data_IF_037208998802
#
_entry.id   IF_037208998802
#
_cell.length_a   1.000
_cell.length_b   1.000
_cell.length_c   1.000
_cell.angle_alpha   90.00
_cell.angle_beta   90.00
_cell.angle_gamma   90.00
#
_symmetry.space_group_name_H-M   'P 1'
#
loop_
_entity.id
_entity.type
_entity.pdbx_description
1 polymer ?
#
# COMPACT_ATOMS: atom_id res chain seq x y z
N UNK A 1 -11.41 -49.66 -10.20
CA UNK A 1 -11.93 -50.22 -11.03
C UNK A 1 -12.90 -49.51 -12.02
N UNK A 2 -12.92 -50.01 -13.58
CA UNK A 2 -13.83 -49.16 -14.51
C UNK A 2 -13.79 -47.73 -14.38
N UNK A 3 -12.97 -47.28 -15.73
CA UNK A 3 -13.30 -47.56 -17.06
C UNK A 3 -14.73 -47.64 -17.79
N UNK A 4 -14.93 -46.48 -18.06
CA UNK A 4 -16.38 -46.60 -19.45
C UNK A 4 -15.75 -45.05 -20.58
N UNK A 5 -15.48 -45.47 -21.11
CA UNK A 5 -14.65 -44.40 -22.45
C UNK A 5 -15.83 -44.87 -23.08
N UNK A 6 -17.21 -43.84 -23.75
CA UNK A 6 -17.41 -44.16 -24.73
C UNK A 6 -17.01 -43.03 -26.34
N UNK A 7 -16.52 -43.77 -27.29
CA UNK A 7 -16.37 -43.64 -28.47
C UNK A 7 -17.21 -43.53 -29.13
N UNK A 8 -17.71 -42.26 -30.09
CA UNK A 8 -18.31 -42.20 -31.21
C UNK A 8 -18.09 -41.94 -32.11
N UNK A 9 -18.03 -43.41 -33.52
CA UNK A 9 -17.28 -43.41 -34.31
C UNK A 9 -18.01 -43.26 -35.78
N UNK A 10 -18.06 -41.77 -36.10
CA UNK A 10 -19.06 -41.48 -36.95
C UNK A 10 -18.11 -41.54 -38.53
N UNK A 11 -18.76 -42.77 -38.78
CA UNK A 11 -18.27 -43.35 -40.58
C UNK A 11 -18.51 -41.96 -41.43
N UNK A 12 -17.89 -41.11 -42.09
CA UNK A 12 -18.40 -40.39 -43.18
C UNK A 12 -18.06 -41.15 -44.51
N UNK A 13 -18.80 -41.58 -44.83
CA UNK A 13 -19.26 -42.24 -46.82
C UNK A 13 -18.24 -41.20 -47.74
N UNK A 14 -17.88 -41.57 -48.83
CA UNK A 14 -17.22 -40.96 -49.52
C UNK A 14 -17.84 -41.05 -50.84
N UNK A 15 -17.81 -40.46 -51.91
CA UNK A 15 -17.30 -40.41 -53.30
C UNK A 15 -19.05 -40.15 -53.96
N UNK A 16 -19.17 -39.58 -55.48
CA UNK A 16 -18.18 -39.39 -56.26
C UNK A 16 -18.29 -38.05 -56.54
N UNK A 17 -17.25 -37.47 -57.10
CA UNK A 17 -17.23 -36.21 -58.18
C UNK A 17 -17.59 -36.88 -59.53
N UNK A 18 -17.76 -35.25 -60.41
CA UNK A 18 -18.13 -35.81 -61.70
C UNK A 18 -17.88 -34.10 -62.50
N UNK A 19 -17.65 -33.84 -63.74
CA UNK A 19 -16.37 -33.12 -64.51
C UNK A 19 -16.84 -31.97 -64.54
N UNK A 20 -16.32 -30.66 -64.85
CA UNK A 20 -16.97 -29.37 -65.27
C UNK A 20 -17.10 -29.39 -66.50
N UNK A 21 -18.35 -29.08 -67.18
CA UNK A 21 -18.85 -28.41 -68.69
C UNK A 21 -18.13 -27.36 -69.05
N UNK A 22 -17.12 -27.76 -70.42
CA UNK A 22 -16.66 -26.64 -70.75
C UNK A 22 -17.35 -25.76 -71.78
N UNK A 23 -17.51 -24.86 -72.12
CA UNK A 23 -18.19 -23.95 -73.05
C UNK A 23 -17.45 -22.90 -73.32
N UNK A 24 -17.14 -23.02 -74.42
CA UNK A 24 -16.22 -22.26 -75.83
C UNK A 24 -16.50 -20.58 -75.96
N UNK A 25 -15.13 -20.04 -75.89
CA UNK A 25 -15.04 -18.51 -76.01
C UNK A 25 -15.95 -18.00 -77.47
N UNK A 26 -16.44 -16.82 -77.03
CA UNK A 26 -16.90 -16.32 -78.23
C UNK A 26 -16.48 -15.01 -77.96
N UNK A 27 -15.65 -13.83 -78.64
CA UNK A 27 -16.37 -13.04 -78.93
C UNK A 27 -15.90 -11.28 -77.81
N UNK A 28 -14.72 -11.57 -78.11
CA UNK A 28 -14.08 -9.75 -77.17
C UNK A 28 -14.94 -8.53 -77.51
N UNK A 29 -15.41 -7.58 -76.66
CA UNK A 29 -15.27 -6.70 -76.63
C UNK A 29 -14.54 -5.70 -75.52
N UNK A 30 -13.50 -5.56 -75.87
CA UNK A 30 -12.02 -4.15 -74.97
C UNK A 30 -12.86 -3.02 -74.50
N UNK A 31 -13.68 -3.40 -73.52
CA UNK A 31 -14.22 -1.94 -73.03
C UNK A 31 -13.24 -1.64 -71.98
N UNK A 32 -11.87 -1.42 -72.32
CA UNK A 32 -10.63 -0.84 -70.95
C UNK A 32 -11.83 0.14 -70.21
N UNK A 33 -12.05 -0.71 -68.89
CA UNK A 33 -12.03 -0.46 -67.37
C UNK A 33 -10.89 0.05 -66.63
N UNK A 34 -10.65 1.16 -67.09
CA UNK A 34 -9.44 1.48 -66.16
C UNK A 34 -9.67 0.95 -64.73
N UNK A 35 -8.81 0.16 -64.38
CA UNK A 35 -8.75 -0.35 -62.83
C UNK A 35 -8.72 0.18 -61.88
N UNK A 36 -10.02 0.68 -61.31
CA UNK A 36 -9.93 1.50 -60.06
C UNK A 36 -9.12 0.49 -59.04
N UNK A 37 -8.37 1.47 -58.50
CA UNK A 37 -7.56 0.60 -57.01
C UNK A 37 -8.60 0.38 -56.05
N UNK A 38 -8.18 -0.71 -55.59
CA UNK A 38 -9.22 -0.75 -54.36
C UNK A 38 -8.72 -1.09 -53.08
N UNK A 39 -9.12 -0.25 -52.25
CA UNK A 39 -8.56 0.32 -51.23
C UNK A 39 -9.03 -0.61 -49.89
N UNK A 40 -7.95 -0.85 -49.15
CA UNK A 40 -8.50 -1.37 -47.58
C UNK A 40 -7.88 0.13 -46.81
N UNK A 41 -8.83 -0.01 -45.66
CA UNK A 41 -8.33 1.22 -44.60
C UNK A 41 -7.71 0.41 -43.71
N UNK A 42 -6.37 0.52 -42.82
CA UNK A 42 -6.36 0.12 -41.60
C UNK A 42 -5.73 1.16 -40.57
N UNK A 43 -6.59 0.87 -39.52
CA UNK A 43 -6.38 1.98 -38.34
C UNK A 43 -6.13 1.45 -37.23
N UNK A 44 -5.76 2.49 -36.01
CA UNK A 44 -5.09 2.40 -35.06
C UNK A 44 -3.51 1.76 -34.82
N UNK A 45 -2.88 2.15 -35.61
CA UNK A 45 -1.05 2.20 -36.09
C UNK A 45 -0.34 2.57 -34.70
N UNK A 46 0.41 2.09 -34.05
CA UNK A 46 0.93 2.58 -32.40
C UNK A 46 1.99 3.68 -33.10
N UNK A 47 1.76 4.86 -32.70
CA UNK A 47 2.33 6.24 -32.49
C UNK A 47 3.49 6.21 -31.36
N UNK A 48 4.18 7.18 -31.58
CA UNK A 48 5.26 7.48 -30.94
C UNK A 48 5.06 8.90 -31.56
N UNK A 49 5.00 9.69 -29.73
CA UNK A 49 5.51 11.66 -29.88
C UNK A 49 7.20 11.44 -29.76
N UNK A 50 7.83 12.22 -30.91
CA UNK A 50 8.60 12.61 -31.26
C UNK A 50 8.97 13.88 -30.52
N UNK A 51 9.50 14.43 -29.68
CA UNK A 51 9.64 15.27 -28.65
C UNK A 51 10.74 16.64 -29.31
N UNK A 52 11.12 16.23 -30.42
CA UNK A 52 12.17 17.06 -31.53
C UNK A 52 11.57 17.60 -32.64
N UNK A 53 10.74 16.54 -32.90
CA UNK A 53 9.95 16.64 -34.58
C UNK A 53 8.58 18.03 -33.64
N UNK A 54 7.87 17.57 -33.06
CA UNK A 54 7.03 18.26 -32.61
C UNK A 54 5.73 17.40 -33.23
N UNK A 55 5.93 16.15 -33.57
CA UNK A 55 4.78 15.31 -34.53
C UNK A 55 5.07 13.90 -33.94
N UNK A 56 4.03 13.06 -34.41
CA UNK A 56 3.51 11.86 -34.23
C UNK A 56 4.93 11.21 -35.47
N UNK A 57 5.41 10.35 -34.87
CA UNK A 57 6.10 9.23 -35.69
C UNK A 57 5.73 7.31 -35.52
N UNK A 58 5.48 6.88 -36.56
CA UNK A 58 5.00 5.31 -36.76
C UNK A 58 5.36 4.72 -38.05
N UNK A 59 5.36 3.27 -37.88
CA UNK A 59 5.91 2.52 -38.95
C UNK A 59 5.55 3.01 -40.30
N UNK A 60 6.56 3.45 -41.38
CA UNK A 60 6.35 3.54 -42.59
C UNK A 60 5.39 2.75 -43.45
N UNK A 61 5.31 3.18 -44.26
CA UNK A 61 4.16 2.30 -45.19
C UNK A 61 4.72 1.01 -45.90
N UNK A 62 6.42 1.13 -46.03
CA UNK A 62 7.27 -0.05 -46.63
C UNK A 62 7.14 -1.34 -44.85
N UNK A 63 7.02 -0.80 -43.89
CA UNK A 63 7.15 -1.10 -42.53
C UNK A 63 5.53 -2.32 -42.90
N UNK A 64 4.61 -1.11 -42.75
CA UNK A 64 3.27 -1.88 -42.68
C UNK A 64 3.35 -2.65 -43.70
N UNK A 65 3.55 -2.65 -45.27
CA UNK A 65 3.64 -3.55 -46.32
C UNK A 65 3.62 -5.09 -45.99
N UNK A 66 5.01 -4.93 -45.57
CA UNK A 66 6.04 -6.12 -44.96
C UNK A 66 5.00 -7.04 -43.90
N UNK A 67 4.40 -6.00 -43.00
CA UNK A 67 3.57 -7.07 -42.00
C UNK A 67 2.44 -7.42 -42.44
N UNK A 68 1.60 -7.03 -43.68
CA UNK A 68 0.42 -7.41 -44.59
C UNK A 68 0.85 -8.49 -45.38
N UNK A 69 2.42 -8.24 -45.63
CA UNK A 69 2.38 -9.31 -46.37
C UNK A 69 2.79 -10.68 -45.32
N UNK A 70 3.58 -10.88 -43.94
CA UNK A 70 3.87 -11.67 -43.14
C UNK A 70 2.48 -12.48 -43.09
N UNK A 71 1.38 -11.94 -42.95
CA UNK A 71 -0.05 -12.30 -42.59
C UNK A 71 -0.87 -13.06 -44.33
N UNK A 72 0.09 -12.87 -44.95
CA UNK A 72 -0.63 -13.43 -45.99
C UNK A 72 -1.40 -12.40 -47.04
N UNK A 73 -1.37 -11.41 -46.73
CA UNK A 73 -2.06 -10.38 -47.82
C UNK A 73 -0.60 -9.79 -48.72
N UNK A 74 -0.99 -9.24 -50.26
CA UNK A 74 -0.28 -8.65 -51.13
C UNK A 74 -0.58 -7.73 -51.25
N UNK A 75 -0.54 -6.45 -50.75
CA UNK A 75 -0.76 -5.13 -51.25
C UNK A 75 0.15 -4.80 -52.04
N UNK A 76 -0.22 -4.18 -53.16
CA UNK A 76 0.43 -3.20 -54.14
C UNK A 76 1.29 -1.94 -53.30
N UNK A 77 0.32 -1.43 -52.50
CA UNK A 77 1.26 -0.02 -51.65
C UNK A 77 0.22 0.24 -50.62
N UNK A 78 1.08 0.82 -49.65
CA UNK A 78 0.32 0.97 -48.22
C UNK A 78 1.23 2.53 -48.09
N UNK A 79 0.22 3.50 -48.07
CA UNK A 79 0.30 5.20 -47.88
C UNK A 79 -0.02 5.16 -46.24
N UNK A 80 1.11 5.47 -45.61
CA UNK A 80 0.50 6.35 -44.09
C UNK A 80 -0.09 7.34 -43.95
N UNK A 81 -1.15 7.74 -43.82
CA UNK A 81 -2.14 8.95 -43.40
C UNK A 81 -1.31 9.85 -42.45
N UNK A 82 -0.56 11.42 -43.04
CA UNK A 82 -0.50 12.17 -42.22
C UNK A 82 -1.67 13.30 -42.05
N UNK A 83 -1.48 14.06 -40.95
CA UNK A 83 -2.40 15.25 -40.54
C UNK A 83 -1.53 16.20 -40.46
N UNK A 84 -1.28 16.91 -41.41
CA UNK A 84 0.00 18.14 -41.43
C UNK A 84 0.63 18.60 -40.70
N UNK A 85 1.03 19.37 -40.06
CA UNK A 85 1.88 19.88 -38.69
C UNK A 85 1.64 18.40 -37.84
N UNK A 86 0.97 18.06 -37.19
CA UNK A 86 0.87 16.61 -36.44
C UNK A 86 1.57 15.44 -36.94
N UNK A 87 2.03 15.41 -38.10
CA UNK A 87 2.73 14.05 -38.47
C UNK A 87 2.22 12.76 -38.95
N UNK A 88 2.07 11.74 -38.62
CA UNK A 88 1.48 10.48 -38.54
C UNK A 88 -0.10 10.23 -37.89
N UNK A 89 -1.26 9.98 -38.59
CA UNK A 89 -2.52 10.36 -38.25
C UNK A 89 -2.99 8.89 -37.22
N UNK A 90 -2.28 7.76 -37.32
CA UNK A 90 -2.68 6.37 -37.02
C UNK A 90 -2.99 6.10 -38.09
N UNK A 91 -3.91 6.34 -39.25
CA UNK A 91 -4.37 5.78 -40.18
C UNK A 91 -3.34 5.17 -41.46
N UNK A 92 -3.54 4.33 -42.06
CA UNK A 92 -2.79 4.14 -43.31
C UNK A 92 -4.32 3.34 -44.41
N UNK A 93 -3.75 3.43 -45.57
CA UNK A 93 -4.54 3.02 -46.96
C UNK A 93 -3.81 1.90 -47.29
N UNK A 94 -4.11 1.14 -48.02
CA UNK A 94 -3.79 -0.11 -48.45
C UNK A 94 -4.17 -0.18 -49.94
N UNK A 95 -3.71 -0.52 -50.89
CA UNK A 95 -3.80 -0.59 -52.04
C UNK A 95 -3.87 -2.19 -52.77
N UNK A 96 -5.00 -2.62 -53.44
CA UNK A 96 -5.25 -3.62 -53.76
C UNK A 96 -5.46 -3.68 -55.40
N UNK A 97 -4.63 -4.64 -55.89
CA UNK A 97 -4.73 -5.11 -57.57
C UNK A 97 -5.80 -5.83 -58.13
N UNK A 98 -6.33 -7.12 -56.93
CA UNK A 98 -7.11 -8.02 -56.71
C UNK A 98 -8.25 -7.76 -55.84
N UNK A 99 -9.68 -8.19 -56.32
CA UNK A 99 -10.66 -8.15 -55.48
C UNK A 99 -10.86 -9.37 -54.46
N UNK A 100 -10.31 -10.35 -54.64
CA UNK A 100 -10.50 -11.21 -53.85
C UNK A 100 -9.33 -11.02 -52.49
N UNK A 101 -7.88 -10.36 -53.10
CA UNK A 101 -7.31 -10.54 -51.89
C UNK A 101 -7.65 -8.97 -50.95
N UNK A 102 -8.12 -7.89 -51.42
CA UNK A 102 -9.19 -6.71 -50.67
C UNK A 102 -10.23 -7.44 -49.78
N UNK A 103 -11.28 -8.46 -50.31
CA UNK A 103 -12.36 -8.91 -49.29
C UNK A 103 -11.49 -9.93 -48.67
N UNK A 104 -10.59 -10.65 -48.46
CA UNK A 104 -9.95 -11.31 -47.97
C UNK A 104 -9.25 -10.58 -46.67
N UNK A 105 -9.10 -9.57 -46.96
CA UNK A 105 -7.99 -8.35 -46.26
C UNK A 105 -9.33 -8.07 -44.99
N UNK A 106 -10.85 -7.79 -45.83
CA UNK A 106 -11.90 -7.10 -45.19
C UNK A 106 -12.44 -7.98 -44.15
N UNK A 107 -12.73 -9.41 -44.63
CA UNK A 107 -13.12 -10.80 -43.87
C UNK A 107 -12.31 -10.86 -42.85
N UNK A 108 -10.80 -11.28 -43.08
CA UNK A 108 -10.24 -11.37 -41.81
C UNK A 108 -10.07 -10.45 -40.69
N UNK A 109 -10.07 -9.27 -40.63
CA UNK A 109 -9.81 -8.81 -39.71
C UNK A 109 -11.62 -8.51 -39.10
N UNK A 110 -12.75 -8.97 -39.50
CA UNK A 110 -13.81 -8.87 -39.64
C UNK A 110 -14.15 -10.09 -38.28
N UNK A 111 -13.34 -10.84 -39.05
CA UNK A 111 -13.80 -12.84 -38.19
C UNK A 111 -13.03 -12.36 -37.33
N UNK A 112 -11.53 -11.74 -37.11
CA UNK A 112 -11.03 -11.40 -36.00
C UNK A 112 -11.43 -10.46 -34.63
N UNK A 113 -12.88 -9.89 -34.98
CA UNK A 113 -13.56 -8.91 -34.03
C UNK A 113 -12.60 -7.51 -34.55
N UNK A 114 -12.12 -7.53 -35.26
CA UNK A 114 -11.12 -5.91 -35.70
C UNK A 114 -12.01 -5.00 -36.69
N UNK A 115 -12.72 -5.20 -37.27
CA UNK A 115 -13.44 -4.24 -38.64
C UNK A 115 -14.02 -3.41 -38.26
N UNK A 116 -14.92 -2.92 -39.01
CA UNK A 116 -14.99 -1.01 -39.52
C UNK A 116 -16.03 -0.87 -37.74
N UNK A 117 -17.08 -1.85 -37.81
CA UNK A 117 -18.00 -2.00 -36.72
C UNK A 117 -17.42 -2.10 -35.11
N UNK A 118 -16.35 -2.82 -34.98
CA UNK A 118 -15.91 -2.79 -33.90
C UNK A 118 -14.74 -1.85 -33.77
N UNK A 119 -14.17 -0.81 -34.50
CA UNK A 119 -13.30 0.27 -34.68
C UNK A 119 -14.37 1.83 -34.38
N UNK A 120 -15.83 1.55 -34.62
CA UNK A 120 -16.79 2.69 -34.73
C UNK A 120 -17.60 2.74 -33.27
N UNK A 121 -17.57 1.64 -32.60
CA UNK A 121 -17.98 1.13 -31.43
C UNK A 121 -17.27 0.78 -30.35
N UNK A 122 -15.97 0.90 -30.17
CA UNK A 122 -14.62 1.25 -29.12
C UNK A 122 -14.81 1.92 -28.45
N UNK A 123 -15.64 2.32 -27.61
CA UNK A 123 -16.04 3.72 -26.86
C UNK A 123 -14.93 3.82 -25.55
N UNK A 124 -13.63 2.94 -25.76
CA UNK A 124 -12.83 3.39 -24.33
C UNK A 124 -11.81 2.55 -25.26
N UNK A 125 -10.65 3.71 -25.34
CA UNK A 125 -9.11 2.98 -25.82
C UNK A 125 -8.84 1.68 -24.47
N UNK A 126 -9.08 0.79 -25.13
CA UNK A 126 -7.71 -0.59 -24.82
C UNK A 126 -6.81 -0.75 -25.04
N UNK A 127 -5.90 -0.43 -24.27
CA UNK A 127 -4.44 -0.85 -24.80
C UNK A 127 -3.96 -2.14 -24.99
N UNK A 128 -4.37 -3.01 -25.34
CA UNK A 128 -4.81 -4.33 -26.31
C UNK A 128 -4.35 -3.99 -27.59
N UNK A 129 -3.68 -4.00 -27.89
CA UNK A 129 -2.72 -3.91 -29.36
C UNK A 129 -3.52 -4.63 -30.55
N UNK A 130 -4.61 -4.31 -30.79
CA UNK A 130 -5.08 -4.78 -32.08
C UNK A 130 -4.97 -3.33 -33.32
N UNK A 131 -4.91 -4.12 -34.50
CA UNK A 131 -5.09 -2.90 -35.81
C UNK A 131 -6.27 -3.18 -36.21
N UNK A 132 -7.12 -2.72 -36.48
CA UNK A 132 -8.85 -2.42 -37.61
C UNK A 132 -8.53 -2.68 -38.80
N UNK A 133 -9.34 -3.06 -39.31
CA UNK A 133 -9.13 -3.05 -40.80
C UNK A 133 -10.37 -3.37 -41.46
N UNK A 134 -10.81 -2.43 -42.88
CA UNK A 134 -11.51 -2.52 -43.60
C UNK A 134 -11.68 -2.32 -44.94
N UNK A 135 -12.55 -2.95 -45.76
CA UNK A 135 -12.58 -1.94 -47.05
C UNK A 135 -13.33 -0.63 -47.21
N UNK A 136 -12.62 0.18 -47.76
CA UNK A 136 -13.07 1.26 -47.70
C UNK A 136 -14.73 1.26 -48.80
N UNK A 137 -15.45 1.60 -48.09
CA UNK A 137 -16.85 2.12 -48.51
C UNK A 137 -17.11 3.51 -49.20
N UNK A 138 -18.73 3.96 -49.91
CA UNK A 138 -18.44 4.89 -50.21
C UNK A 138 -18.77 5.81 -49.03
N UNK A 139 -18.83 5.37 -47.63
CA UNK A 139 -18.86 5.73 -46.32
C UNK A 139 -17.99 6.46 -46.09
N UNK A 140 -16.94 6.17 -46.37
CA UNK A 140 -15.51 6.23 -45.97
C UNK A 140 -15.14 7.24 -47.02
N UNK A 141 -15.34 7.27 -48.10
CA UNK A 141 -15.45 8.72 -48.75
C UNK A 141 -15.85 9.73 -48.56
N UNK A 142 -17.19 9.62 -48.29
CA UNK A 142 -17.55 10.55 -47.93
C UNK A 142 -17.58 11.30 -46.35
N UNK A 143 -17.07 10.52 -45.70
CA UNK A 143 -16.74 11.12 -44.59
C UNK A 143 -15.68 12.36 -44.23
N UNK A 144 -15.76 13.27 -43.30
CA UNK A 144 -14.92 14.48 -43.37
C UNK A 144 -13.63 14.43 -43.15
N UNK A 145 -13.31 12.76 -41.63
CA UNK A 145 -12.09 12.95 -41.50
C UNK A 145 -10.90 12.71 -42.49
N UNK A 146 -9.39 12.40 -42.14
CA UNK A 146 -8.13 12.00 -42.50
C UNK A 146 -8.70 11.25 -43.38
N UNK A 147 -9.20 9.98 -43.42
CA UNK A 147 -9.06 9.05 -44.37
C UNK A 147 -9.99 9.08 -45.56
N UNK A 148 -11.33 9.78 -45.51
CA UNK A 148 -12.05 10.61 -46.61
C UNK A 148 -11.27 11.57 -47.17
N UNK A 149 -10.54 12.49 -46.58
CA UNK A 149 -9.87 13.46 -47.12
C UNK A 149 -8.44 13.15 -48.16
N UNK A 150 -7.70 12.14 -48.10
CA UNK A 150 -7.08 11.59 -48.71
C UNK A 150 -7.63 10.90 -49.72
N UNK A 151 -8.77 9.87 -49.47
CA UNK A 151 -9.39 8.75 -50.62
C UNK A 151 -9.96 9.68 -51.85
N UNK A 152 -10.62 11.12 -51.32
CA UNK A 152 -11.08 12.49 -52.45
C UNK A 152 -9.94 12.76 -52.97
N UNK A 153 -8.46 12.97 -52.66
CA UNK A 153 -7.37 12.91 -52.86
C UNK A 153 -6.80 12.10 -54.05
N UNK A 154 -7.12 11.55 -53.47
CA UNK A 154 -6.32 10.24 -54.43
C UNK A 154 -7.07 10.06 -55.33
N UNK A 155 -8.84 9.79 -55.52
CA UNK A 155 -9.62 9.31 -56.26
C UNK A 155 -10.34 10.94 -57.09
N UNK A 156 -9.21 11.64 -57.82
CA UNK A 156 -10.22 12.64 -58.33
C UNK A 156 -11.29 12.31 -59.61
N UNK A 157 -11.71 10.89 -59.63
CA UNK A 157 -12.40 10.31 -61.08
C UNK A 157 -13.72 9.42 -59.79
N UNK A 158 -14.84 10.00 -60.31
CA UNK A 158 -16.02 9.69 -60.25
C UNK A 158 -16.36 7.74 -59.56
N UNK A 159 -17.03 8.16 -58.64
CA UNK A 159 -18.13 7.04 -58.21
C UNK A 159 -18.90 6.98 -59.35
N UNK A 160 -19.04 6.55 -60.37
CA UNK A 160 -20.83 6.54 -61.17
C UNK A 160 -20.91 4.91 -61.85
N UNK A 161 -20.30 3.55 -60.95
CA UNK A 161 -20.07 2.69 -61.51
C UNK A 161 -21.01 1.62 -61.02
N UNK A 162 -21.03 1.72 -59.89
CA UNK A 162 -21.64 0.38 -59.08
C UNK A 162 -23.22 -0.35 -58.65
N UNK A 163 -23.71 0.60 -58.79
CA UNK A 163 -25.09 0.95 -57.96
C UNK A 163 -26.31 1.53 -59.48
N UNK A 164 -26.27 1.27 -60.34
CA UNK A 164 -27.68 1.77 -61.80
C UNK A 164 -27.94 0.31 -62.16
N UNK A 165 -27.81 -0.60 -61.52
CA UNK A 165 -28.61 -2.14 -61.74
C UNK A 165 -30.09 -2.02 -61.70
N UNK A 166 -30.74 -0.33 -61.92
CA UNK A 166 -31.88 -0.54 -61.32
C UNK A 166 -32.44 0.15 -62.53
N UNK A 167 -31.65 0.29 -63.63
CA UNK A 167 -32.14 0.71 -64.49
C UNK A 167 -32.35 -0.36 -65.76
N UNK A 168 -31.62 -1.43 -65.32
CA UNK A 168 -32.02 -3.18 -66.00
C UNK A 168 -33.33 -3.65 -66.12
N UNK A 169 -34.15 -3.34 -64.80
CA UNK A 169 -35.01 -3.69 -64.06
C UNK A 169 -36.26 -3.12 -64.92
N UNK A 170 -36.50 -2.21 -65.45
CA UNK A 170 -37.34 -0.87 -66.16
C UNK A 170 -37.10 -2.24 -67.22
N UNK A 171 -36.06 -1.95 -68.06
CA UNK A 171 -35.75 -2.34 -69.50
C UNK A 171 -36.36 -4.00 -69.86
N UNK A 172 -35.87 -4.96 -68.60
CA UNK A 172 -36.21 -6.09 -68.48
C UNK A 172 -37.85 -5.88 -68.09
N UNK A 173 -38.82 -5.17 -67.33
CA UNK A 173 -40.02 -5.18 -67.39
C UNK A 173 -41.07 -4.47 -68.61
N UNK A 174 -40.01 -4.06 -69.32
CA UNK A 174 -40.68 -3.44 -70.66
C UNK A 174 -40.56 -4.30 -72.06
N UNK A 175 -39.47 -5.10 -71.46
CA UNK A 175 -39.84 -6.55 -72.60
C UNK A 175 -40.43 -7.55 -72.90
N UNK A 176 -40.80 -7.83 -71.02
CA UNK A 176 -41.71 -8.55 -70.75
C UNK A 176 -43.32 -8.14 -71.28
N UNK A 177 -43.48 -6.70 -70.70
CA UNK A 177 -44.71 -6.72 -71.69
C UNK A 177 -45.05 -6.67 -73.19
N UNK A 178 -43.75 -6.28 -73.70
CA UNK A 178 -44.02 -6.23 -74.90
C UNK A 178 -44.25 -8.08 -75.72
N UNK A 179 -43.35 -8.84 -75.25
CA UNK A 179 -43.56 -10.01 -75.21
C UNK A 179 -44.75 -11.07 -75.05
N UNK A 180 -45.55 -10.50 -73.98
CA UNK A 180 -46.82 -10.25 -73.26
C UNK A 180 -47.72 -10.26 -74.58
N UNK A 181 -47.65 -9.38 -74.99
CA UNK A 181 -48.87 -8.19 -75.88
C UNK A 181 -48.87 -9.21 -77.32
N UNK A 182 -47.56 -9.90 -77.83
CA UNK A 182 -47.41 -10.70 -79.06
C UNK A 182 -48.10 -11.71 -78.76
N UNK A 183 -48.14 -12.55 -77.45
CA UNK A 183 -48.57 -14.02 -77.10
C UNK A 183 -50.19 -14.03 -77.14
N UNK A 184 -51.05 -12.98 -76.64
CA UNK A 184 -52.31 -12.58 -76.24
C UNK A 184 -53.14 -12.78 -77.75
N UNK A 185 -52.59 -12.53 -78.59
CA UNK A 185 -53.50 -12.46 -80.18
C UNK A 185 -53.75 -14.13 -80.88
N UNK A 186 -53.37 -15.27 -79.80
CA UNK A 186 -53.04 -16.94 -80.55
C UNK A 186 -53.95 -17.74 -79.63
N UNK A 187 -54.27 -17.34 -78.25
CA UNK A 187 -54.62 -18.58 -77.07
C UNK A 187 -54.69 -17.48 -75.86
N UNK A 188 -55.61 -16.40 -75.74
CA UNK A 188 -55.68 -16.14 -74.54
C UNK A 188 -56.03 -16.03 -72.91
N UNK A 189 -57.36 -16.79 -73.75
CA UNK A 189 -58.29 -17.20 -72.26
C UNK A 189 -57.01 -17.77 -71.46
N UNK A 190 -56.66 -19.64 -71.97
CA UNK A 190 -55.99 -20.15 -70.88
C UNK A 190 -54.67 -19.70 -70.76
N UNK A 191 -54.11 -18.56 -71.49
CA UNK A 191 -52.99 -18.46 -70.53
C UNK A 191 -53.41 -17.44 -69.11
N UNK A 192 -54.41 -16.38 -69.77
CA UNK A 192 -54.84 -15.79 -68.65
C UNK A 192 -55.38 -16.02 -67.35
N UNK A 193 -56.12 -17.56 -67.35
CA UNK A 193 -56.18 -18.34 -65.98
C UNK A 193 -54.95 -19.02 -65.18
N UNK A 194 -54.09 -18.95 -66.06
CA UNK A 194 -52.63 -19.88 -66.04
C UNK A 194 -51.99 -18.58 -65.15
N UNK A 195 -51.75 -17.45 -65.86
CA UNK A 195 -51.30 -16.36 -64.98
C UNK A 195 -51.78 -15.98 -63.86
N UNK A 196 -53.02 -16.24 -63.62
CA UNK A 196 -53.99 -15.66 -62.37
C UNK A 196 -53.75 -16.56 -61.32
N UNK A 197 -53.57 -17.97 -61.97
CA UNK A 197 -53.40 -18.92 -60.96
C UNK A 197 -51.70 -19.03 -60.28
N UNK A 198 -50.85 -18.76 -60.80
CA UNK A 198 -49.28 -18.28 -60.66
C UNK A 198 -49.21 -17.23 -59.84
N UNK A 199 -50.25 -16.23 -60.18
CA UNK A 199 -49.83 -14.83 -59.16
C UNK A 199 -50.63 -15.11 -57.91
N UNK A 200 -52.05 -16.19 -57.67
CA UNK A 200 -52.54 -16.34 -56.30
C UNK A 200 -51.40 -16.98 -55.88
N UNK A 201 -50.89 -18.33 -56.44
CA UNK A 201 -50.01 -19.30 -56.12
C UNK A 201 -48.99 -17.81 -55.17
N UNK A 202 -47.96 -17.38 -55.84
CA UNK A 202 -47.07 -16.39 -55.91
C UNK A 202 -47.29 -15.76 -54.17
N UNK A 203 -48.60 -15.02 -54.61
CA UNK A 203 -49.01 -13.96 -53.02
C UNK A 203 -49.27 -14.98 -52.11
N UNK A 204 -49.78 -16.01 -52.08
CA UNK A 204 -50.02 -17.35 -51.51
C UNK A 204 -48.63 -17.29 -50.48
N UNK A 205 -47.48 -17.66 -51.25
CA UNK A 205 -46.23 -18.01 -50.44
C UNK A 205 -45.54 -16.67 -49.99
N UNK A 206 -45.76 -15.60 -50.79
CA UNK A 206 -45.04 -14.34 -50.28
C UNK A 206 -46.26 -14.28 -48.85
N UNK A 207 -47.47 -14.15 -48.40
CA UNK A 207 -47.88 -14.10 -47.09
C UNK A 207 -47.46 -15.24 -46.28
N UNK A 208 -46.93 -16.29 -46.53
CA UNK A 208 -46.69 -17.10 -45.52
C UNK A 208 -45.60 -17.07 -45.43
N UNK A 209 -44.44 -16.46 -46.02
CA UNK A 209 -42.90 -15.82 -46.11
C UNK A 209 -43.37 -15.30 -45.16
N UNK A 210 -44.21 -13.77 -45.08
CA UNK A 210 -44.29 -12.91 -44.37
C UNK A 210 -45.14 -13.08 -42.69
N UNK A 211 -45.72 -14.38 -42.68
CA UNK A 211 -45.83 -14.49 -41.41
C UNK A 211 -44.90 -15.59 -40.64
N UNK A 212 -44.31 -16.39 -41.33
CA UNK A 212 -42.86 -17.18 -40.58
C UNK A 212 -41.97 -16.28 -40.63
N UNK A 213 -42.13 -15.18 -40.84
CA UNK A 213 -40.77 -14.41 -40.95
C UNK A 213 -41.09 -13.50 -39.39
N UNK A 214 -42.66 -13.16 -39.41
CA UNK A 214 -43.31 -12.37 -38.32
C UNK A 214 -43.13 -13.08 -37.10
N UNK A 215 -43.32 -14.32 -36.96
CA UNK A 215 -43.24 -15.41 -36.01
C UNK A 215 -42.01 -16.02 -35.56
N UNK A 216 -40.71 -15.51 -36.24
CA UNK A 216 -39.66 -15.74 -36.23
C UNK A 216 -39.04 -14.47 -35.79
N UNK A 217 -39.45 -13.22 -35.86
CA UNK A 217 -38.94 -11.93 -35.43
C UNK A 217 -39.66 -11.92 -33.71
N UNK A 218 -40.70 -12.11 -33.62
CA UNK A 218 -42.01 -12.13 -32.95
C UNK A 218 -40.91 -12.81 -31.42
N UNK A 219 -40.84 -14.29 -31.57
CA UNK A 219 -40.01 -15.27 -31.03
C UNK A 219 -38.40 -14.75 -30.60
N UNK A 220 -37.57 -14.27 -31.50
CA UNK A 220 -36.60 -13.39 -31.23
C UNK A 220 -36.57 -12.30 -30.53
N UNK A 221 -37.40 -11.75 -30.39
CA UNK A 221 -37.44 -10.55 -29.90
C UNK A 221 -37.84 -10.36 -28.51
N UNK A 222 -38.97 -11.46 -27.92
CA UNK A 222 -38.90 -12.19 -26.53
C UNK A 222 -37.86 -12.59 -25.65
N UNK A 223 -36.91 -13.41 -26.86
CA UNK A 223 -35.67 -14.39 -26.24
C UNK A 223 -34.76 -13.03 -25.74
N UNK A 224 -34.66 -11.83 -26.99
CA UNK A 224 -33.87 -10.85 -26.43
C UNK A 224 -34.55 -9.89 -25.18
N UNK A 225 -35.81 -9.99 -25.18
CA UNK A 225 -36.40 -8.98 -23.81
C UNK A 225 -36.15 -10.11 -22.73
N UNK A 226 -35.98 -11.26 -22.23
CA UNK A 226 -35.91 -12.63 -21.36
C UNK A 226 -34.53 -12.32 -21.04
N UNK A 227 -33.13 -11.91 -22.01
CA UNK A 227 -32.32 -12.05 -21.57
C UNK A 227 -31.68 -10.84 -20.91
N UNK A 228 -32.18 -9.63 -21.16
CA UNK A 228 -32.13 -8.29 -21.51
C UNK A 228 -32.70 -8.25 -19.53
N UNK A 229 -33.77 -8.74 -19.24
CA UNK A 229 -34.01 -8.81 -18.03
C UNK A 229 -33.43 -10.01 -16.84
N UNK A 230 -32.67 -10.59 -17.04
CA UNK A 230 -31.91 -11.32 -16.44
C UNK A 230 -30.35 -10.90 -16.35
N UNK A 231 -30.16 -9.85 -17.03
CA UNK A 231 -28.70 -8.64 -17.52
C UNK A 231 -29.25 -7.98 -16.08
N UNK A 232 -30.20 -7.53 -16.10
CA UNK A 232 -30.65 -6.49 -15.42
C UNK A 232 -30.76 -7.03 -14.16
N UNK A 233 -31.23 -8.20 -13.45
CA UNK A 233 -31.19 -8.52 -12.34
C UNK A 233 -30.03 -8.86 -11.67
N UNK A 234 -29.04 -9.84 -12.54
CA UNK A 234 -27.87 -9.62 -11.85
C UNK A 234 -26.91 -8.70 -12.19
N UNK A 235 -27.34 -7.76 -13.03
CA UNK A 235 -26.49 -6.21 -12.51
C UNK A 235 -27.08 -5.67 -11.06
N UNK A 236 -28.62 -5.65 -10.77
CA UNK A 236 -28.73 -4.92 -9.40
C UNK A 236 -28.21 -5.60 -8.50
N UNK A 237 -28.20 -7.08 -8.30
CA UNK A 237 -27.38 -8.40 -7.39
C UNK A 237 -26.15 -7.64 -7.12
N UNK A 238 -25.41 -7.71 -8.77
CA UNK A 238 -23.81 -6.89 -8.46
C UNK A 238 -23.63 -5.92 -7.23
N UNK A 239 -24.64 -4.96 -7.86
CA UNK A 239 -24.83 -3.11 -7.35
C UNK A 239 -24.52 -3.83 -5.66
N UNK A 240 -25.70 -4.55 -5.27
CA UNK A 240 -25.83 -4.68 -3.95
C UNK A 240 -24.48 -5.06 -2.76
N UNK A 241 -23.55 -6.11 -3.78
CA UNK A 241 -22.73 -6.88 -3.26
C UNK A 241 -21.57 -5.51 -3.32
N UNK A 242 -21.46 -4.83 -4.35
CA UNK A 242 -20.52 -3.91 -4.28
C UNK A 242 -20.82 -2.99 -3.18
N UNK A 243 -21.76 -2.56 -2.85
CA UNK A 243 -22.22 -1.60 -1.99
C UNK A 243 -21.59 -1.93 -0.64
N UNK A 244 -22.41 -3.36 -0.44
CA UNK A 244 -22.12 -4.06 0.84
C UNK A 244 -20.88 -4.00 1.02
N UNK A 245 -19.87 -4.22 0.06
CA UNK A 245 -18.32 -4.75 0.36
C UNK A 245 -18.07 -3.26 0.77
N UNK A 246 -18.30 -2.54 -0.17
CA UNK A 246 -17.68 -0.90 -0.06
C UNK A 246 -17.94 -0.54 1.65
N UNK A 247 -19.21 -0.39 1.85
CA UNK A 247 -19.39 -0.19 3.65
C UNK A 247 -18.96 -0.91 4.61
N UNK A 248 -18.72 -2.20 4.48
CA UNK A 248 -18.07 -3.21 5.16
C UNK A 248 -16.35 -2.38 5.01
N UNK A 249 -15.83 -2.56 3.61
CA UNK A 249 -14.67 -1.83 3.79
C UNK A 249 -14.34 -0.33 4.66
N UNK A 250 -14.88 0.62 4.05
CA UNK A 250 -15.28 1.99 4.83
C UNK A 250 -15.28 1.92 6.46
N UNK A 251 -16.35 1.15 7.08
CA UNK A 251 -16.13 0.56 8.54
C UNK A 251 -14.75 0.12 9.31
N UNK A 252 -14.09 -1.24 8.57
CA UNK A 252 -12.99 -0.99 8.43
C UNK A 252 -11.49 -0.59 8.47
N UNK A 253 -12.18 0.90 7.78
CA UNK A 253 -11.10 1.91 7.58
C UNK A 253 -10.89 2.41 9.11
N UNK A 254 -11.95 2.94 9.22
CA UNK A 254 -12.41 3.66 10.15
C UNK A 254 -12.19 3.08 11.82
N UNK A 255 -12.33 1.54 11.79
CA UNK A 255 -12.01 0.82 13.28
C UNK A 255 -10.27 0.90 12.86
N UNK A 256 -9.30 0.41 12.13
CA UNK A 256 -8.08 0.39 12.35
C UNK A 256 -7.15 1.79 12.28
N UNK A 257 -8.20 2.73 11.73
CA UNK A 257 -7.75 4.42 12.21
C UNK A 257 -7.35 4.39 13.35
N UNK A 258 -9.03 4.22 14.32
CA UNK A 258 -9.32 4.24 15.78
C UNK A 258 -8.07 3.50 16.36
N UNK A 259 -7.88 2.39 16.29
CA UNK A 259 -6.97 1.31 17.19
C UNK A 259 -5.83 1.81 16.51
N UNK A 260 -5.37 2.27 15.54
CA UNK A 260 -3.84 2.96 15.79
C UNK A 260 -3.83 4.46 16.25
N UNK A 261 -4.66 4.62 16.11
CA UNK A 261 -4.97 5.94 17.12
C UNK A 261 -4.63 5.83 18.99
N UNK A 262 -5.52 4.37 19.06
CA UNK A 262 -5.37 4.23 20.84
C UNK A 262 -3.92 3.79 20.79
N UNK A 263 -3.17 3.02 19.97
CA UNK A 263 -2.18 2.15 20.07
C UNK A 263 -0.96 3.37 19.90
N UNK A 264 -0.81 4.23 19.09
CA UNK A 264 -0.30 5.60 19.17
C UNK A 264 0.04 6.31 20.67
N UNK A 265 -1.55 6.63 21.40
CA UNK A 265 -1.57 7.06 22.38
C UNK A 265 -0.95 6.66 23.64
N UNK A 266 -1.02 5.05 23.43
CA UNK A 266 -0.15 4.38 24.40
C UNK A 266 0.83 3.80 24.18
N UNK A 267 1.24 4.51 23.33
CA UNK A 267 3.34 4.26 23.00
C UNK A 267 4.15 5.59 23.10
N UNK A 268 3.11 7.04 23.32
CA UNK A 268 3.60 8.27 23.52
C UNK A 268 3.16 7.83 25.34
N UNK A 269 2.58 7.56 26.27
CA UNK A 269 2.19 7.15 27.23
C UNK A 269 3.73 6.19 28.17
N UNK A 270 3.75 5.43 27.50
CA UNK A 270 4.79 4.60 27.40
C UNK A 270 6.29 5.30 27.48
N UNK A 271 6.77 5.83 26.22
CA UNK A 271 7.51 6.70 25.80
C UNK A 271 8.02 7.47 27.35
N UNK A 272 7.17 8.75 27.50
CA UNK A 272 6.65 9.59 28.39
C UNK A 272 7.32 8.92 29.96
N UNK A 273 6.61 7.83 30.29
CA UNK A 273 6.63 6.97 31.61
C UNK A 273 8.48 6.58 31.59
N UNK A 274 9.00 5.82 30.62
CA UNK A 274 9.84 5.64 30.53
C UNK A 274 11.11 6.94 30.19
N UNK A 275 11.05 8.23 30.19
CA UNK A 275 11.64 9.18 30.02
C UNK A 275 11.68 9.64 31.29
N UNK A 276 10.74 9.79 32.14
CA UNK A 276 10.80 10.56 34.30
C UNK A 276 10.91 9.23 34.31
N UNK A 277 11.11 7.77 34.51
CA UNK A 277 11.93 7.28 35.19
C UNK A 277 13.37 7.29 34.98
N UNK A 278 13.85 7.49 33.32
CA UNK A 278 15.35 7.42 33.28
C UNK A 278 15.82 8.79 34.08
N UNK A 279 15.08 9.95 34.37
CA UNK A 279 15.18 11.00 34.85
C UNK A 279 15.26 10.54 36.20
N UNK A 280 13.99 9.90 37.67
CA UNK A 280 14.39 9.76 38.21
C UNK A 280 15.85 8.92 38.87
N UNK A 281 16.24 8.13 37.72
CA UNK A 281 17.09 7.21 37.92
C UNK A 281 18.61 7.79 37.78
N UNK A 282 18.56 8.76 37.07
CA UNK A 282 19.67 9.96 37.03
C UNK A 282 19.72 10.75 38.52
N UNK A 283 18.56 11.41 39.21
CA UNK A 283 18.86 11.67 40.43
C UNK A 283 18.96 10.65 41.11
N UNK A 284 18.94 9.62 41.04
CA UNK A 284 19.16 8.69 42.34
C UNK A 284 20.44 8.63 42.67
N UNK A 285 21.07 8.46 40.90
CA UNK A 285 22.89 8.01 41.07
C UNK A 285 23.32 9.06 41.48
N UNK A 286 23.12 10.72 41.09
CA UNK A 286 23.83 12.08 42.01
C UNK A 286 23.56 11.77 43.35
N UNK A 287 22.35 11.82 43.85
CA UNK A 287 21.87 11.35 44.98
C UNK A 287 22.83 10.21 46.24
N UNK A 288 23.15 9.73 45.34
CA UNK A 288 24.12 8.23 45.67
C UNK A 288 25.56 8.93 45.44
N UNK A 289 26.27 9.43 44.70
CA UNK A 289 27.63 9.94 44.65
C UNK A 289 27.68 11.13 45.39
N UNK A 290 26.28 11.73 46.15
CA UNK A 290 26.61 12.95 47.35
C UNK A 290 26.89 12.15 48.43
N UNK A 291 25.77 11.24 48.64
CA UNK A 291 25.80 10.72 49.78
C UNK A 291 27.35 9.49 49.92
N UNK A 292 28.04 8.99 49.00
CA UNK A 292 29.05 8.63 49.34
C UNK A 292 30.66 9.66 49.16
N UNK A 293 29.74 10.65 48.23
CA UNK A 293 31.35 12.23 48.87
C UNK A 293 30.97 12.09 50.23
N UNK A 294 30.21 12.34 50.92
CA UNK A 294 29.83 12.90 52.18
C UNK A 294 30.06 11.64 53.26
N UNK A 295 30.20 10.57 53.34
CA UNK A 295 30.30 9.52 54.26
C UNK A 295 31.87 9.58 54.01
N UNK A 296 32.88 8.89 52.62
CA UNK A 296 33.98 9.64 52.35
C UNK A 296 34.78 11.00 53.48
N UNK A 297 33.96 11.70 53.51
CA UNK A 297 34.67 12.84 54.18
C UNK A 297 34.77 13.16 55.63
N UNK A 298 32.97 11.83 56.14
CA UNK A 298 33.31 11.82 57.87
C UNK A 298 34.11 10.37 57.95
N UNK A 299 34.41 9.15 57.19
CA UNK A 299 35.63 8.61 57.44
C UNK A 299 36.58 9.65 57.36
N UNK A 300 37.10 9.86 56.81
CA UNK A 300 38.67 10.75 56.53
C UNK A 300 38.65 11.63 58.34
N UNK A 301 37.52 12.47 58.86
CA UNK A 301 37.40 12.46 59.70
C UNK A 301 37.89 11.96 60.76
N UNK A 302 37.34 10.50 60.77
CA UNK A 302 37.57 9.80 62.21
C UNK A 302 38.83 9.26 61.76
N UNK A 303 39.12 9.09 60.70
CA UNK A 303 41.27 8.69 60.72
C UNK A 303 41.57 9.51 61.40
N UNK A 304 41.39 10.89 61.32
CA UNK A 304 42.22 11.98 61.49
C UNK A 304 42.05 12.12 63.02
N UNK A 305 40.65 11.99 63.44
CA UNK A 305 40.38 11.92 64.98
C UNK A 305 41.33 10.34 65.57
N UNK A 306 41.18 9.61 65.45
CA UNK A 306 41.91 8.45 65.56
C UNK A 306 43.14 8.57 65.55
N UNK A 307 43.98 8.68 64.91
CA UNK A 307 45.14 9.50 64.58
C UNK A 307 45.31 10.24 65.56
N UNK A 308 44.44 11.52 65.75
CA UNK A 308 45.63 12.82 67.02
C UNK A 308 44.79 11.82 68.51
N UNK A 309 44.28 11.20 68.55
CA UNK A 309 43.91 10.25 69.72
C UNK A 309 45.53 9.27 70.21
N UNK A 310 45.59 8.71 68.85
CA UNK A 310 46.93 8.04 69.30
C UNK A 310 48.43 8.74 69.44
N UNK A 311 48.29 9.87 69.15
CA UNK A 311 49.36 10.94 69.55
C UNK A 311 49.35 11.46 70.83
N UNK A 312 47.93 11.83 71.02
CA UNK A 312 47.66 12.25 72.76
C UNK A 312 47.99 11.07 73.85
N UNK A 313 47.68 9.81 73.39
CA UNK A 313 48.25 8.65 74.38
C UNK A 313 49.87 8.67 74.28
N UNK A 314 50.47 8.79 73.05
CA UNK A 314 52.12 9.13 73.15
C UNK A 314 52.08 9.73 73.88
N UNK A 315 52.47 10.90 73.50
CA UNK A 315 52.21 12.46 74.79
C UNK A 315 52.33 12.14 76.29
N UNK A 316 50.89 11.43 76.20
CA UNK A 316 50.55 10.93 77.65
C UNK A 316 51.94 10.05 77.86
N UNK A 317 52.09 8.99 77.85
CA UNK A 317 53.29 8.37 78.09
C UNK A 317 54.39 9.16 78.30
N UNK A 318 54.81 9.85 77.37
CA UNK A 318 56.07 10.28 76.90
C UNK A 318 56.24 11.13 78.63
N UNK A 319 55.30 12.06 78.61
CA UNK A 319 55.15 12.53 79.97
C UNK A 319 54.97 11.95 81.66
N UNK A 320 55.00 11.34 81.40
CA UNK A 320 54.63 9.90 82.59
C UNK A 320 56.22 9.38 82.51
N UNK A 321 56.51 8.96 81.74
CA UNK A 321 57.97 8.55 82.14
C UNK A 321 59.13 9.66 82.45
N UNK A 322 58.82 10.66 81.96
CA UNK A 322 59.78 12.04 81.92
C UNK A 322 59.47 12.49 83.67
N UNK A 323 57.90 12.36 84.36
CA UNK A 323 58.08 12.40 85.69
C UNK A 323 58.09 11.10 86.35
N UNK A 324 57.99 10.26 86.02
CA UNK A 324 59.11 9.42 86.75
C UNK A 324 60.42 9.38 86.66
N UNK A 325 61.46 9.62 85.56
CA UNK A 325 62.53 10.12 85.76
C UNK A 325 62.66 11.50 86.84
N UNK A 326 62.04 12.21 86.77
CA UNK A 326 62.19 13.19 87.62
C UNK A 326 61.86 12.85 89.40
N UNK A 327 60.98 12.02 89.54
CA UNK A 327 60.98 11.46 90.86
C UNK A 327 61.86 10.70 91.38
N UNK A 328 62.15 9.90 90.39
CA UNK A 328 63.57 9.02 91.00
C UNK A 328 64.95 9.83 90.96
N UNK A 329 65.40 10.96 90.19
CA UNK A 329 66.26 11.88 90.13
C UNK A 329 65.88 12.43 91.74
N UNK A 330 64.83 13.19 91.93
CA UNK A 330 64.49 13.56 93.11
C UNK A 330 65.01 12.94 94.49
N UNK A 331 65.00 11.27 94.35
CA UNK A 331 64.96 10.31 95.49
C UNK A 331 66.80 9.79 95.58
N UNK A 332 67.23 10.57 94.02
CA UNK A 332 68.67 10.06 94.22
C UNK A 332 69.53 10.95 94.19
N UNK A 333 69.05 12.59 94.61
CA UNK A 333 69.94 13.31 94.83
C UNK A 333 70.34 13.78 96.48
N UNK A 334 71.65 14.31 96.42
CA UNK A 334 72.06 14.48 97.94
C UNK A 334 72.17 16.10 97.88
N UNK A 335 71.30 16.77 98.59
CA UNK A 335 71.09 18.22 98.80
C UNK A 335 71.92 19.05 98.29
N UNK A 336 73.06 19.05 97.97
CA UNK A 336 74.45 19.63 97.64
C UNK A 336 74.75 19.65 96.06
N UNK A 337 74.20 19.02 95.53
CA UNK A 337 74.30 18.75 94.02
C UNK A 337 73.68 19.84 93.33
N UNK A 338 74.94 20.86 92.80
CA UNK A 338 74.09 21.49 91.43
C UNK A 338 73.74 21.30 90.47
N UNK A 339 74.85 20.55 89.47
CA UNK A 339 74.36 19.73 88.92
C UNK A 339 73.64 18.86 88.29
N UNK A 340 72.68 18.61 89.54
CA UNK A 340 71.69 17.90 89.64
C UNK A 340 70.32 18.91 90.18
N UNK A 341 70.28 19.38 90.24
CA UNK A 341 68.94 20.59 90.17
C UNK A 341 68.79 20.81 88.85
N UNK A 342 70.29 21.85 87.88
CA UNK A 342 69.94 22.31 86.72
C UNK A 342 69.24 20.66 85.97
N UNK A 343 69.71 19.43 86.31
CA UNK A 343 69.04 18.41 85.43
C UNK A 343 67.68 17.99 85.57
N UNK A 344 67.18 18.66 86.79
CA UNK A 344 65.55 18.18 87.53
C UNK A 344 65.04 19.80 86.37
N UNK A 345 65.38 20.80 86.87
CA UNK A 345 64.81 22.28 86.15
C UNK A 345 64.36 22.13 84.60
N UNK A 346 65.54 21.65 84.12
CA UNK A 346 65.73 20.88 82.43
C UNK A 346 64.77 20.29 81.88
N UNK A 347 64.38 19.10 83.27
CA UNK A 347 63.20 18.13 82.58
C UNK A 347 61.91 19.32 83.24
N UNK A 348 61.53 19.38 84.05
CA UNK A 348 60.61 19.96 84.30
C UNK A 348 59.79 21.57 83.27
N UNK A 349 61.04 21.97 83.03
CA UNK A 349 60.74 23.17 81.86
C UNK A 349 59.99 22.07 80.30
N UNK A 350 60.73 21.30 80.19
CA UNK A 350 60.57 20.38 79.24
C UNK A 350 59.03 19.88 79.25
N UNK A 351 58.90 19.44 80.38
CA UNK A 351 57.39 18.96 80.97
C UNK A 351 56.33 19.50 80.74
N UNK A 352 56.42 21.18 81.08
CA UNK A 352 55.55 22.29 80.99
C UNK A 352 55.29 22.72 79.87
N UNK A 353 56.52 22.40 78.66
CA UNK A 353 56.26 22.34 76.89
C UNK A 353 55.53 22.07 76.38
N UNK A 354 55.74 20.69 76.73
CA UNK A 354 54.84 19.47 76.28
C UNK A 354 53.52 19.24 77.02
N UNK A 355 53.40 20.02 78.00
CA UNK A 355 51.78 20.18 78.88
C UNK A 355 51.15 21.26 77.98
N UNK A 356 52.17 22.00 77.80
CA UNK A 356 50.80 23.58 77.07
C UNK A 356 50.76 22.30 75.26
N UNK A 357 51.82 21.79 74.80
CA UNK A 357 51.55 21.92 73.02
C UNK A 357 49.96 20.60 73.63
N UNK A 358 50.28 19.50 74.11
CA UNK A 358 49.13 18.82 74.56
C UNK A 358 47.45 19.63 74.81
N UNK A 359 47.45 20.99 75.38
CA UNK A 359 46.60 21.53 75.83
C UNK A 359 45.94 22.08 74.01
N UNK A 360 47.35 22.73 73.54
CA UNK A 360 46.83 23.10 72.62
C UNK A 360 46.43 22.38 71.25
N UNK A 361 46.92 21.43 71.29
CA UNK A 361 46.42 19.92 70.07
C UNK A 361 44.98 19.99 70.57
N UNK A 362 45.10 19.48 71.82
CA UNK A 362 43.45 19.18 72.06
C UNK A 362 42.47 19.94 71.91
N UNK A 363 42.35 21.40 72.13
CA UNK A 363 42.26 22.59 71.93
C UNK A 363 41.36 23.02 70.62
N UNK A 364 42.77 22.54 69.54
CA UNK A 364 42.64 22.82 68.26
C UNK A 364 41.41 21.23 67.93
N UNK A 365 41.50 19.92 68.07
CA UNK A 365 40.38 19.03 67.57
C UNK A 365 39.10 19.02 68.59
N UNK A 366 39.14 19.73 69.76
CA UNK A 366 37.97 20.05 70.24
C UNK A 366 36.95 21.46 69.43
N UNK A 367 38.06 22.59 68.77
CA UNK A 367 37.06 23.58 68.06
C UNK A 367 36.89 21.98 66.47
N UNK A 368 37.39 21.77 66.03
CA UNK A 368 36.86 20.99 64.99
C UNK A 368 35.49 19.98 65.93
N UNK A 369 35.48 19.76 66.68
CA UNK A 369 34.44 18.95 66.96
C UNK A 369 33.02 20.28 67.33
N UNK A 370 33.37 21.26 67.75
CA UNK A 370 32.64 21.92 68.37
C UNK A 370 32.05 22.54 66.83
N UNK A 371 32.33 22.97 65.62
CA UNK A 371 31.78 22.91 64.32
C UNK A 371 31.01 21.57 63.83
N UNK A 372 31.05 20.25 64.24
CA UNK A 372 30.03 19.37 63.99
C UNK A 372 28.82 19.59 65.10
N UNK A 373 29.23 19.67 66.12
CA UNK A 373 28.11 19.93 66.94
C UNK A 373 26.91 21.36 66.62
N UNK A 374 27.32 22.12 66.24
CA UNK A 374 26.83 23.15 65.81
C UNK A 374 25.78 23.00 64.30
N UNK A 375 27.01 22.20 63.47
CA UNK A 375 25.80 21.77 61.99
C UNK A 375 24.94 20.69 62.13
N UNK A 376 25.17 19.77 63.41
CA UNK A 376 24.36 18.77 63.76
C UNK A 376 23.02 19.46 64.71
N UNK A 377 23.83 20.25 65.64
CA UNK A 377 22.15 21.52 65.99
C UNK A 377 21.75 22.08 64.78
N UNK A 378 22.26 22.47 63.94
CA UNK A 378 21.38 23.24 62.25
C UNK A 378 20.78 22.32 61.62
N UNK A 379 21.20 20.83 61.71
CA UNK A 379 20.35 20.16 60.97
C UNK A 379 19.39 19.69 61.57
N UNK A 380 19.10 20.03 62.70
CA UNK A 380 17.95 19.47 63.88
C UNK A 380 17.15 20.40 63.95
N UNK A 381 17.45 21.38 63.81
CA UNK A 381 16.79 22.38 63.81
C UNK A 381 15.96 22.95 62.59
N UNK A 382 16.61 22.29 61.16
CA UNK A 382 16.28 22.50 59.93
C UNK A 382 15.09 20.91 59.90
N UNK A 383 15.46 20.26 60.97
CA UNK A 383 14.37 19.06 61.08
C UNK A 383 12.97 19.41 61.26
N UNK A 384 13.14 20.38 62.09
CA UNK A 384 12.01 20.57 62.67
C UNK A 384 11.10 21.67 62.15
N UNK A 385 11.71 22.54 60.77
CA UNK A 385 11.49 23.73 60.11
C UNK A 385 10.91 22.91 59.01
N UNK A 386 11.05 21.74 58.20
CA UNK A 386 10.25 20.87 57.27
C UNK A 386 9.17 20.87 58.00
N UNK A 387 8.14 21.52 56.99
CA UNK A 387 6.49 21.50 57.29
C UNK A 387 5.98 20.03 57.09
N UNK A 388 5.79 19.48 58.15
CA UNK A 388 5.22 17.98 57.74
C UNK A 388 4.16 18.17 56.27
N UNK A 389 4.44 17.38 55.41
CA UNK A 389 3.42 16.97 53.62
C UNK A 389 3.43 15.73 54.72
N UNK A 390 3.19 15.05 55.78
CA UNK A 390 2.56 13.93 56.34
C UNK A 390 1.53 15.20 56.96
N UNK A 391 0.61 15.12 56.62
CA UNK A 391 -1.00 15.49 57.77
C UNK A 391 -1.58 14.44 58.06
N UNK A 392 -1.19 14.15 59.21
CA UNK A 392 -1.79 12.90 59.79
C UNK A 392 -3.20 12.49 59.56
N UNK A 393 -3.26 11.04 59.14
CA UNK A 393 -4.27 10.58 58.40
C UNK A 393 -5.91 10.28 58.76
N UNK A 394 -6.08 11.55 59.51
CA UNK A 394 -7.83 11.92 59.74
C UNK A 394 -8.11 12.62 58.77
N UNK A 395 -7.87 13.08 57.43
CA UNK A 395 -8.92 14.08 56.67
C UNK A 395 -8.18 13.48 55.11
N UNK A 396 -7.39 12.36 55.09
CA UNK A 396 -6.98 12.27 53.68
C UNK A 396 -8.57 11.82 52.41
N UNK A 397 -8.46 12.83 51.49
CA UNK A 397 -9.85 12.01 51.21
C UNK A 397 -9.17 10.93 50.18
N UNK A 398 -9.55 9.50 50.23
CA UNK A 398 -9.59 8.25 49.65
C UNK A 398 -10.02 8.42 48.25
N UNK A 399 -10.97 9.08 48.10
CA UNK A 399 -11.58 8.88 47.14
C UNK A 399 -10.67 9.24 45.40
N UNK A 400 -9.69 9.76 45.63
CA UNK A 400 -8.57 9.87 44.30
C UNK A 400 -7.80 8.06 44.47
N UNK A 401 -7.60 7.75 45.43
CA UNK A 401 -6.81 6.57 45.88
C UNK A 401 -7.01 5.01 45.51
N UNK A 402 -8.73 5.61 45.49
CA UNK A 402 -9.98 3.94 45.48
C UNK A 402 -9.76 3.92 44.14
N UNK A 403 -9.47 5.13 43.44
CA UNK A 403 -9.86 4.93 42.18
C UNK A 403 -8.59 4.37 41.22
N UNK A 404 -7.64 4.63 42.02
CA UNK A 404 -5.61 3.94 41.48
C UNK A 404 -6.08 2.37 41.93
N UNK A 405 -5.94 2.10 43.16
CA UNK A 405 -6.66 0.74 43.56
C UNK A 405 -7.11 -0.14 42.92
N UNK A 406 -8.47 0.63 42.40
CA UNK A 406 -9.91 -0.10 41.49
C UNK A 406 -9.06 -0.56 40.50
N UNK A 407 -8.31 0.07 39.80
CA UNK A 407 -7.17 -0.16 38.42
C UNK A 407 -6.06 -1.40 38.64
N UNK A 408 -5.67 -1.22 39.98
CA UNK A 408 -4.31 -2.29 40.17
C UNK A 408 -5.17 -3.52 40.46
N UNK A 409 -6.41 -3.68 40.81
CA UNK A 409 -6.85 -4.83 41.49
C UNK A 409 -7.75 -5.42 40.16
N UNK A 410 -8.17 -4.32 39.11
CA UNK A 410 -9.06 -5.50 38.24
C UNK A 410 -8.30 -5.80 36.91
N UNK A 411 -7.20 -5.44 36.90
CA UNK A 411 -6.32 -6.14 35.78
C UNK A 411 -5.40 -7.33 35.56
N UNK A 412 -6.01 -8.50 36.51
CA UNK A 412 -5.82 -9.47 36.66
C UNK A 412 -6.95 -10.10 36.64
N UNK A 413 -7.13 -10.72 35.62
CA UNK A 413 -7.99 -11.77 35.23
C UNK A 413 -7.37 -12.72 35.40
N UNK A 414 -7.17 -14.12 35.96
CA UNK A 414 -7.13 -14.90 36.22
C UNK A 414 -5.96 -15.35 37.36
N UNK A 415 -6.35 -14.65 38.97
CA UNK A 415 -5.99 -16.25 39.80
C UNK A 415 -6.79 -15.81 41.31
N UNK A 416 -7.71 -17.02 40.98
CA UNK A 416 -8.22 -16.97 42.73
C UNK A 416 -7.37 -16.82 43.99
N UNK A 417 -7.68 -15.42 44.29
CA UNK A 417 -6.88 -15.06 45.99
C UNK A 417 -8.71 -14.12 46.36
N UNK A 418 -9.21 -15.50 47.18
CA UNK A 418 -10.21 -15.33 47.70
C UNK A 418 -9.91 -14.12 48.87
N UNK A 419 -10.73 -12.95 49.67
CA UNK A 419 -11.07 -12.91 50.74
C UNK A 419 -9.86 -13.06 51.86
N UNK A 420 -8.89 -12.98 51.85
CA UNK A 420 -7.71 -12.77 52.97
C UNK A 420 -6.92 -11.34 53.23
N UNK A 421 -6.97 -10.03 51.52
CA UNK A 421 -6.89 -9.02 51.50
C UNK A 421 -7.14 -7.76 52.05
N UNK A 422 -8.51 -8.25 52.77
CA UNK A 422 -9.22 -7.32 53.29
C UNK A 422 -8.91 -7.28 54.93
N UNK A 423 -8.15 -7.84 55.54
CA UNK A 423 -8.04 -7.56 56.98
C UNK A 423 -6.57 -7.19 57.62
N UNK A 424 -6.07 -7.01 56.98
CA UNK A 424 -4.76 -5.97 57.49
C UNK A 424 -4.45 -5.10 57.52
N UNK A 425 -5.39 -3.92 57.23
CA UNK A 425 -5.40 -2.67 56.65
C UNK A 425 -6.24 -2.24 58.38
N UNK A 426 -6.95 -3.21 59.23
CA UNK A 426 -7.55 -2.50 60.42
C UNK A 426 -6.84 -3.05 61.77
N UNK A 427 -5.39 -4.14 61.65
CA UNK A 427 -4.59 -4.19 62.18
C UNK A 427 -3.65 -2.90 62.80
N UNK A 428 -3.71 -2.42 63.72
CA UNK A 428 -2.55 -1.25 64.52
C UNK A 428 -1.07 -1.34 64.71
N UNK A 429 -0.65 -2.80 64.61
CA UNK A 429 0.24 -3.53 64.42
C UNK A 429 1.22 -3.91 63.68
N UNK A 430 0.72 -4.16 62.22
CA UNK A 430 1.20 -4.11 61.32
C UNK A 430 1.76 -2.95 60.28
N UNK A 431 3.09 -3.45 60.37
CA UNK A 431 4.22 -2.41 59.60
C UNK A 431 5.05 -3.30 58.72
N UNK A 432 4.94 -2.87 57.35
CA UNK A 432 5.33 -3.57 56.28
C UNK A 432 7.19 -4.00 55.93
N UNK A 433 7.73 -2.76 57.44
CA UNK A 433 9.46 -3.53 57.14
C UNK A 433 9.32 -4.24 58.52
N UNK A 434 8.66 -4.99 59.19
CA UNK A 434 9.43 -5.63 60.57
C UNK A 434 9.93 -7.25 60.28
N UNK A 435 10.51 -7.82 58.95
CA UNK A 435 11.01 -8.73 58.30
C UNK A 435 12.05 -8.79 57.68
N UNK A 436 13.09 -7.99 57.96
CA UNK A 436 14.53 -8.01 57.05
C UNK A 436 15.15 -8.57 57.88
N UNK A 437 15.56 -10.04 58.81
CA UNK A 437 16.46 -10.86 58.90
C UNK A 437 16.20 -11.99 58.18
N UNK A 438 17.63 -12.69 57.47
CA UNK A 438 17.44 -13.77 56.86
C UNK A 438 18.22 -14.16 55.63
N UNK A 439 18.31 -12.94 54.67
CA UNK A 439 19.37 -13.86 53.28
C UNK A 439 20.78 -13.38 53.62
N UNK A 440 21.34 -14.08 53.90
CA UNK A 440 22.72 -14.77 53.30
C UNK A 440 23.66 -15.08 54.43
N UNK A 441 23.22 -16.99 54.48
CA UNK A 441 24.28 -17.43 54.52
C UNK A 441 23.99 -18.64 53.83
N UNK A 442 24.88 -18.95 52.61
CA UNK A 442 25.73 -19.74 51.88
C UNK A 442 24.72 -21.24 51.26
N UNK A 443 25.54 -20.94 50.13
CA UNK A 443 25.50 -22.21 49.55
C UNK A 443 24.58 -23.24 48.96
N UNK A 444 25.04 -23.40 47.38
CA UNK A 444 24.91 -24.32 46.86
C UNK A 444 23.92 -24.56 45.78
N UNK A 445 24.54 -24.78 44.15
CA UNK A 445 23.91 -25.39 43.37
C UNK A 445 23.14 -24.18 42.40
#
# INVERSE_FOLDING_TARGET
MSSATKNIKLKMKAEPQSPPPTITNIGADEAQVEDQPLIGVLANIPLQWNSNTGCFVGPSGFVLKQQLSKRGFRPLKVEVLCCGQRGHSGFALVYFDLLEQATMFGKSFQKGGCGKWEWNNAFVCPSNKFLYGWIASNDDYRFEGIVGQHLRKTRGLNLKGVFDDMKEEEQYEKTVLHYNSELHSSNGGRFSFLIDNLLKQKDEVVQRYHQDMGEAHQSAQKYLENIISQREDVRVLLKQEIEMRSTALVVGQVLNETELGKIHKEKLMIENASLEQRKADHNLVLLLEKHKKQKEELHRGIIDFETGVEEKHMLELEMEQMKGALKVMRHMGDAGDEEMRARIDTIQERLKEKEQYKYKRLEAMNQTLGVHEDLQRFLKECSKSIPTCIKSDADLDYKPFLHVAKRICFDHKEVGLSSEGNCYLEDPSWNPFSNIEGIDKEGRC
#
